data_IF_649949261302
#
_entry.id   IF_649949261302
#
_cell.length_a   1.000
_cell.length_b   1.000
_cell.length_c   1.000
_cell.angle_alpha   90.00
_cell.angle_beta   90.00
_cell.angle_gamma   90.00
#
_symmetry.space_group_name_H-M   'P 1'
#
loop_
_entity.id
_entity.type
_entity.pdbx_description
1 polymer ?
#
# COMPACT_ATOMS: atom_id res chain seq x y z
N UNK A 1 -2.28 22.66 22.17
CA UNK A 1 -2.03 22.26 21.12
C UNK A 1 -1.68 20.81 21.11
N UNK A 2 -2.92 20.33 20.77
CA UNK A 2 -2.98 18.69 21.00
C UNK A 2 -2.26 17.41 19.98
N UNK A 3 -1.22 17.93 20.02
CA UNK A 3 -0.37 16.78 18.84
C UNK A 3 -1.33 15.43 18.43
N UNK A 4 -1.44 15.09 16.97
CA UNK A 4 -2.37 14.37 17.22
C UNK A 4 -1.63 12.73 17.66
N UNK A 5 -2.16 12.23 19.02
CA UNK A 5 -1.47 11.67 19.67
C UNK A 5 -2.11 10.15 18.45
N UNK A 6 -0.64 9.36 18.31
CA UNK A 6 -0.76 8.26 17.65
C UNK A 6 -0.76 8.61 16.27
N UNK A 7 -0.62 9.61 15.70
CA UNK A 7 -0.41 9.65 14.16
C UNK A 7 1.34 8.92 13.86
N UNK A 8 2.22 9.06 14.65
CA UNK A 8 3.67 8.65 14.67
C UNK A 8 3.53 7.11 14.63
N UNK A 9 2.56 6.19 15.60
CA UNK A 9 2.60 4.91 15.83
C UNK A 9 1.91 4.20 13.87
N UNK A 10 0.81 5.26 13.97
CA UNK A 10 0.06 4.62 12.45
C UNK A 10 0.95 4.88 11.53
N UNK A 11 1.62 5.89 11.39
CA UNK A 11 3.08 6.28 10.38
C UNK A 11 4.26 5.44 10.42
N UNK A 12 4.00 4.82 11.19
CA UNK A 12 5.37 3.57 11.20
C UNK A 12 4.56 2.12 10.47
N UNK A 13 3.68 1.98 11.12
CA UNK A 13 2.44 1.24 10.38
C UNK A 13 2.58 1.25 8.68
N UNK A 14 2.22 2.13 8.14
CA UNK A 14 1.74 2.41 7.18
C UNK A 14 3.72 2.92 6.34
N UNK A 15 4.08 3.60 6.70
CA UNK A 15 5.73 3.48 6.20
C UNK A 15 5.83 1.43 6.09
N UNK A 16 5.97 1.06 6.70
CA UNK A 16 5.99 -0.69 6.46
C UNK A 16 5.27 -0.57 5.31
N UNK A 17 3.88 -1.00 5.67
CA UNK A 17 3.18 -1.22 4.57
C UNK A 17 3.21 -0.67 3.26
N UNK A 18 3.39 0.16 2.97
CA UNK A 18 4.23 0.86 1.97
C UNK A 18 5.55 0.31 1.49
N UNK A 19 6.01 -0.56 2.10
CA UNK A 19 7.69 -1.52 1.52
C UNK A 19 8.32 -0.02 1.60
N UNK A 20 8.27 0.76 2.12
CA UNK A 20 9.18 1.75 2.40
C UNK A 20 9.51 2.93 0.28
N UNK A 21 8.07 2.46 -0.22
CA UNK A 21 8.31 2.60 -1.39
C UNK A 21 7.62 4.19 -1.42
N UNK A 22 7.38 5.38 -1.95
CA UNK A 22 6.78 6.46 -1.82
C UNK A 22 5.25 6.55 -1.97
N UNK A 23 5.09 6.13 -3.24
CA UNK A 23 3.62 5.49 -4.20
C UNK A 23 3.06 4.98 -2.74
N UNK A 24 3.23 3.34 -2.68
CA UNK A 24 2.89 2.75 -1.55
C UNK A 24 2.50 3.49 0.00
N UNK A 25 3.12 4.62 0.61
CA UNK A 25 2.95 4.96 1.46
C UNK A 25 1.97 6.09 1.31
N UNK A 26 1.78 6.96 0.29
CA UNK A 26 0.80 8.05 -0.36
C UNK A 26 -0.58 7.43 -0.11
N UNK A 27 -0.56 6.25 -0.98
CA UNK A 27 -2.18 5.81 -1.21
C UNK A 27 -2.60 5.18 0.23
N UNK A 28 -1.63 4.35 1.31
CA UNK A 28 -1.97 4.08 2.93
C UNK A 28 -2.26 5.04 3.44
N UNK A 29 -1.76 6.10 3.43
CA UNK A 29 -1.75 7.09 4.68
C UNK A 29 -3.03 8.09 4.07
N UNK A 30 -3.32 8.22 2.45
CA UNK A 30 -4.82 8.65 1.84
C UNK A 30 -5.71 7.60 2.65
N UNK A 31 -5.78 5.90 2.66
CA UNK A 31 -6.82 5.25 3.44
C UNK A 31 -7.18 5.54 4.84
N UNK A 32 -5.90 5.72 5.69
CA UNK A 32 -5.83 5.54 6.85
C UNK A 32 -6.28 7.27 7.69
N UNK A 33 -6.10 8.24 6.60
CA UNK A 33 -6.69 9.55 6.61
C UNK A 33 -8.42 9.42 6.48
N UNK A 34 -9.04 8.54 5.26
CA UNK A 34 -10.33 8.09 4.85
C UNK A 34 -10.41 7.69 6.21
N UNK A 35 -9.83 6.73 6.96
CA UNK A 35 -10.98 5.91 7.83
C UNK A 35 -10.83 6.46 9.37
N UNK A 36 -10.04 7.37 9.80
CA UNK A 36 -9.56 8.11 11.08
C UNK A 36 -10.43 8.74 10.61
N UNK A 37 -10.98 9.66 9.71
CA UNK A 37 -11.95 11.49 9.32
C UNK A 37 -13.28 10.85 9.59
N UNK A 38 -13.56 9.44 8.86
CA UNK A 38 -14.54 9.34 8.37
C UNK A 38 -15.22 8.08 8.96
N UNK A 39 -14.45 7.51 9.53
CA UNK A 39 -15.00 6.80 11.11
C UNK A 39 -15.50 7.33 12.25
N UNK A 40 -14.72 8.76 12.35
CA UNK A 40 -15.23 9.56 13.42
C UNK A 40 -16.31 9.89 13.40
N UNK A 41 -16.64 10.33 12.29
CA UNK A 41 -18.12 10.52 11.53
C UNK A 41 -19.41 9.68 11.81
N UNK A 42 -19.20 8.77 11.19
CA UNK A 42 -20.08 7.52 11.64
C UNK A 42 -20.00 7.25 12.93
N UNK A 43 -18.97 7.32 13.59
CA UNK A 43 -19.33 7.24 15.17
C UNK A 43 -20.06 8.38 16.06
N UNK A 44 -20.20 9.28 15.15
CA UNK A 44 -21.17 10.75 15.69
C UNK A 44 -22.50 9.86 15.60
N UNK A 45 -22.52 9.55 14.18
CA UNK A 45 -23.91 9.39 13.58
C UNK A 45 -24.62 8.03 13.81
N UNK A 46 -23.65 7.35 14.16
CA UNK A 46 -23.99 5.75 14.64
C UNK A 46 -23.63 5.17 15.78
N UNK A 47 -24.54 5.11 16.52
CA UNK A 47 -24.28 4.95 18.36
C UNK A 47 -23.87 3.09 18.48
N UNK A 48 -24.12 2.67 17.42
CA UNK A 48 -23.40 1.05 17.24
C UNK A 48 -21.52 1.45 16.88
N UNK A 49 -21.25 2.16 16.38
CA UNK A 49 -19.36 2.24 16.18
C UNK A 49 -19.15 3.03 16.89
N UNK A 50 -18.10 2.77 17.87
CA UNK A 50 -17.23 2.95 18.57
C UNK A 50 -16.20 3.29 18.19
N UNK A 51 -14.83 4.60 18.75
CA UNK A 51 -14.01 4.89 17.92
C UNK A 51 -12.71 3.91 18.13
N UNK A 52 -13.12 2.65 19.13
CA UNK A 52 -12.26 1.55 19.22
C UNK A 52 -12.73 0.51 18.22
N UNK A 53 -13.74 1.19 17.53
CA UNK A 53 -13.65 -0.50 16.79
C UNK A 53 -13.47 0.17 15.22
N UNK A 54 -13.04 1.93 15.49
CA UNK A 54 -12.30 2.20 13.73
C UNK A 54 -10.72 1.28 13.75
N UNK A 55 -10.00 1.85 15.26
CA UNK A 55 -8.98 1.55 15.83
C UNK A 55 -8.54 0.02 15.31
N UNK A 56 -9.45 -1.05 15.55
CA UNK A 56 -9.46 -2.46 15.68
C UNK A 56 -9.85 -2.83 13.82
N UNK A 57 -10.48 -2.14 13.17
CA UNK A 57 -10.44 -2.23 12.04
C UNK A 57 -9.10 -1.27 11.06
N UNK A 58 -8.92 -0.32 11.90
CA UNK A 58 -7.50 -0.07 11.06
C UNK A 58 -6.16 -0.85 11.27
N UNK A 59 -6.31 -2.29 12.61
CA UNK A 59 -4.90 -3.09 13.22
C UNK A 59 -5.44 -4.43 11.65
N UNK A 60 -6.62 -4.63 11.43
CA UNK A 60 -6.99 -5.53 10.50
C UNK A 60 -6.74 -5.16 8.93
N UNK A 61 -6.84 -3.77 8.51
CA UNK A 61 -6.50 -3.19 7.55
C UNK A 61 -4.81 -3.49 7.09
N UNK A 62 -4.28 -3.37 8.20
CA UNK A 62 -2.46 -3.53 8.73
C UNK A 62 -2.06 -4.86 8.23
N UNK A 63 -3.04 -5.77 9.13
CA UNK A 63 -2.83 -7.55 9.14
C UNK A 63 -3.05 -7.34 8.05
N UNK A 64 -4.31 -7.41 6.67
CA UNK A 64 -4.21 -7.78 5.58
C UNK A 64 -3.26 -7.46 4.78
N UNK A 65 -3.45 -6.00 4.46
CA UNK A 65 -2.10 -5.23 3.38
C UNK A 65 -0.93 -5.70 3.45
N UNK A 66 -0.52 -6.14 4.90
CA UNK A 66 0.76 -7.09 5.09
C UNK A 66 1.09 -8.08 4.52
N UNK A 67 -0.45 -9.27 4.90
CA UNK A 67 -0.42 -10.50 4.26
C UNK A 67 -0.63 -10.76 2.64
N UNK A 68 -1.50 -10.01 2.24
CA UNK A 68 -1.42 -9.46 0.83
C UNK A 68 -0.43 -9.16 -0.13
N UNK A 69 0.74 -8.44 0.37
CA UNK A 69 1.81 -8.09 0.02
C UNK A 69 2.53 -9.48 -0.89
N UNK A 70 2.74 -10.24 -0.30
CA UNK A 70 3.49 -11.54 -0.86
C UNK A 70 2.24 -12.07 -2.42
N UNK A 71 1.07 -11.61 -2.52
CA UNK A 71 0.08 -12.24 -3.12
C UNK A 71 0.18 -11.34 -4.39
N UNK A 72 0.45 -9.99 -4.43
CA UNK A 72 0.35 -8.99 -5.44
C UNK A 72 1.97 -9.03 -6.30
N UNK A 73 2.87 -10.28 -5.54
CA UNK A 73 4.27 -10.08 -6.32
C UNK A 73 4.08 -10.55 -8.06
N UNK A 74 3.65 -11.60 -8.20
CA UNK A 74 3.08 -11.90 -9.88
C UNK A 74 2.54 -11.44 -10.63
N UNK A 75 1.33 -10.54 -9.70
CA UNK A 75 0.54 -9.43 -10.65
C UNK A 75 1.61 -8.65 -11.31
N UNK A 76 1.99 -7.92 -10.32
CA UNK A 76 2.87 -6.54 -10.85
C UNK A 76 3.87 -6.58 -11.70
N UNK A 77 4.35 -8.25 -11.31
CA UNK A 77 5.82 -8.63 -12.08
C UNK A 77 4.96 -8.42 -13.80
N UNK A 78 3.81 -9.29 -14.15
CA UNK A 78 3.04 -9.65 -15.33
C UNK A 78 2.64 -8.15 -16.04
N UNK A 79 2.04 -7.01 -15.06
CA UNK A 79 2.25 -5.67 -15.85
C UNK A 79 3.48 -4.94 -15.39
N UNK A 80 4.49 -4.96 -15.41
CA UNK A 80 5.44 -4.75 -15.42
C UNK A 80 6.65 -5.21 -16.44
N UNK A 81 6.16 -6.12 -16.86
CA UNK A 81 7.00 -7.17 -17.76
C UNK A 81 6.43 -6.39 -18.97
N UNK A 82 5.04 -6.13 -19.54
CA UNK A 82 4.25 -5.74 -20.70
C UNK A 82 4.78 -4.15 -20.78
N UNK A 83 4.94 -3.63 -20.30
CA UNK A 83 5.98 -1.74 -20.09
C UNK A 83 7.45 -2.03 -20.08
N UNK A 84 7.96 -3.12 -19.84
CA UNK A 84 10.07 -3.31 -20.11
C UNK A 84 9.75 -2.76 -22.00
N UNK A 85 10.61 -1.85 -22.37
CA UNK A 85 10.68 -2.07 -23.70
C UNK A 85 11.51 -2.79 -24.08
N UNK A 86 11.69 -3.71 -25.19
CA UNK A 86 12.69 -4.51 -25.51
C UNK A 86 13.98 -4.04 -25.77
N UNK A 87 15.07 -3.82 -24.84
CA UNK A 87 16.40 -4.00 -25.39
C UNK A 87 16.78 -4.16 -26.51
N UNK A 88 16.95 -3.51 -27.73
CA UNK A 88 16.59 -3.41 -29.14
C UNK A 88 18.49 -4.20 -29.11
N UNK A 89 18.52 -5.22 -29.41
CA UNK A 89 19.66 -5.61 -30.34
C UNK A 89 21.02 -6.32 -29.60
N UNK A 90 21.29 -7.41 -29.97
CA UNK A 90 22.20 -8.32 -29.70
C UNK A 90 22.07 -9.48 -30.83
N UNK A 91 21.72 -9.76 -32.41
CA UNK A 91 21.78 -9.85 -33.49
C UNK A 91 23.26 -9.86 -33.89
N UNK A 92 24.03 -10.57 -32.55
CA UNK A 92 25.39 -10.79 -32.82
C UNK A 92 25.82 -12.16 -34.05
N UNK A 93 25.57 -11.46 -35.37
CA UNK A 93 26.30 -12.18 -36.52
C UNK A 93 26.05 -14.22 -36.51
N UNK A 94 25.24 -14.32 -37.37
CA UNK A 94 25.59 -16.25 -37.54
C UNK A 94 26.99 -15.74 -38.63
N UNK A 95 27.86 -16.01 -38.54
CA UNK A 95 28.96 -16.14 -39.63
C UNK A 95 29.22 -17.87 -40.18
N UNK A 96 28.29 -17.50 -41.35
CA UNK A 96 27.96 -18.10 -42.14
C UNK A 96 29.19 -18.31 -43.26
N UNK A 97 29.89 -19.66 -42.94
CA UNK A 97 30.44 -20.66 -44.49
C UNK A 97 31.60 -19.58 -44.61
N UNK A 98 32.99 -20.62 -44.33
CA UNK A 98 33.65 -21.17 -45.48
C UNK A 98 34.67 -21.74 -44.76
#
# INVERSE_FOLDING_TARGET
IDFVSGAGYVGIAVALMGRLHPVGIVLAAILFGMLYQGGAELAFEMPAISRDMIVIIQGLVILFAGALEHMFRPYIQALFASVSPKSVGMQAVKGTGA
#
